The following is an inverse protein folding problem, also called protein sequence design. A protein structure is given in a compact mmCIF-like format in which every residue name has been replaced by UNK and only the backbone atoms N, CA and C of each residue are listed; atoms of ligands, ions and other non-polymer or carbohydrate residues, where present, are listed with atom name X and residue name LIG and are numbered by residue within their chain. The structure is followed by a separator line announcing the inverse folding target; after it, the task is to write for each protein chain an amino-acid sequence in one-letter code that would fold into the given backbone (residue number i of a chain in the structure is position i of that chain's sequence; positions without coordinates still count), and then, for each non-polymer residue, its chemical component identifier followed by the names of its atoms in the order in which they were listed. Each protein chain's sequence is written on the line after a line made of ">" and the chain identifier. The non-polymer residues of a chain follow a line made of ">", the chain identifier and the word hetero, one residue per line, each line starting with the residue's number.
data_IF_614371395730
#
_entry.id   IF_614371395730
#
_cell.length_a   1.000
_cell.length_b   1.000
_cell.length_c   1.000
_cell.angle_alpha   90.00
_cell.angle_beta   90.00
_cell.angle_gamma   90.00
#
_symmetry.space_group_name_H-M   'P 1'
#
loop_
_entity.id
_entity.type
_entity.pdbx_description
1 polymer ?
#
# COMPACT_ATOMS: atom_id res chain seq x y z
N UNK A 1 -38.02 -9.46 30.12
CA UNK A 1 -37.23 -11.14 28.88
C UNK A 1 -36.40 -11.48 29.48
N UNK A 2 -36.75 -13.38 29.48
CA UNK A 2 -35.55 -14.16 30.04
C UNK A 2 -34.45 -13.85 29.19
N UNK A 3 -32.85 -13.20 29.67
CA UNK A 3 -31.66 -13.58 29.17
C UNK A 3 -31.38 -14.67 29.58
N UNK A 4 -31.30 -15.77 28.65
CA UNK A 4 -30.71 -17.26 28.60
C UNK A 4 -29.35 -16.71 28.53
N UNK A 5 -28.54 -17.44 29.57
CA UNK A 5 -27.15 -17.64 29.50
C UNK A 5 -26.89 -18.68 28.34
N UNK A 6 -26.98 -18.07 26.94
CA UNK A 6 -26.19 -19.15 25.66
C UNK A 6 -25.30 -19.33 26.07
N UNK A 7 -24.68 -20.20 25.86
CA UNK A 7 -23.18 -20.94 26.55
C UNK A 7 -22.59 -20.14 24.87
N UNK A 8 -22.00 -19.08 25.33
CA UNK A 8 -21.11 -18.29 24.75
C UNK A 8 -20.27 -18.78 23.18
N UNK A 9 -20.07 -20.43 24.24
CA UNK A 9 -19.20 -20.87 22.45
C UNK A 9 -20.37 -21.39 21.38
N UNK A 10 -21.19 -21.68 21.53
CA UNK A 10 -22.00 -22.54 20.49
C UNK A 10 -22.67 -21.26 19.52
N UNK A 11 -22.28 -20.26 20.23
CA UNK A 11 -22.50 -18.96 19.16
C UNK A 11 -21.79 -18.51 17.97
N UNK A 12 -19.81 -19.29 18.71
CA UNK A 12 -18.75 -19.70 17.24
C UNK A 12 -19.17 -19.65 15.97
N UNK A 13 -18.74 -19.04 15.38
CA UNK A 13 -18.86 -19.25 14.04
C UNK A 13 -17.36 -19.13 13.15
N UNK A 14 -16.74 -19.53 12.32
CA UNK A 14 -16.00 -19.76 11.44
C UNK A 14 -15.93 -18.04 10.83
N UNK A 15 -14.91 -17.17 11.14
CA UNK A 15 -15.28 -15.56 10.68
C UNK A 15 -15.28 -14.99 12.11
N UNK A 16 -15.69 -15.31 12.88
CA UNK A 16 -16.26 -14.33 14.47
C UNK A 16 -15.20 -14.37 14.97
N UNK A 17 -15.38 -12.80 15.21
CA UNK A 17 -14.11 -12.45 16.40
C UNK A 17 -14.37 -12.10 17.65
N UNK A 18 -13.37 -13.18 18.72
CA UNK A 18 -13.51 -13.21 20.17
C UNK A 18 -12.63 -12.88 20.87
N UNK A 19 -12.79 -12.30 22.12
CA UNK A 19 -11.23 -11.88 23.21
C UNK A 19 -11.79 -13.28 24.22
N UNK A 20 -10.32 -13.55 25.33
CA UNK A 20 -10.43 -13.64 26.71
C UNK A 20 -9.82 -12.49 27.17
N UNK A 21 -10.84 -12.45 28.31
CA UNK A 21 -10.30 -11.13 29.34
C UNK A 21 -9.39 -11.62 30.44
N UNK A 22 -8.33 -10.62 30.64
CA UNK A 22 -7.54 -10.96 31.77
C UNK A 22 -8.25 -11.08 32.81
N UNK A 23 -7.99 -11.66 34.24
CA UNK A 23 -6.89 -12.27 34.44
C UNK A 23 -7.01 -14.29 34.24
N UNK A 24 -7.88 -14.34 33.34
CA UNK A 24 -8.30 -15.61 32.74
C UNK A 24 -7.90 -16.43 31.92
N UNK A 25 -6.26 -16.52 31.36
CA UNK A 25 -5.65 -17.25 30.32
C UNK A 25 -4.54 -17.88 30.66
N UNK A 26 -4.25 -19.12 30.49
CA UNK A 26 -2.93 -19.71 30.83
C UNK A 26 -2.14 -20.32 29.82
N UNK A 27 -1.05 -20.05 29.30
CA UNK A 27 -0.05 -20.37 28.57
C UNK A 27 0.20 -21.89 28.41
N UNK A 28 0.21 -23.16 27.59
CA UNK A 28 0.43 -24.44 27.17
C UNK A 28 0.87 -24.89 25.99
N UNK A 29 1.74 -25.69 25.90
CA UNK A 29 1.71 -26.55 24.40
C UNK A 29 1.33 -27.80 24.72
N UNK A 30 0.75 -27.82 23.39
CA UNK A 30 0.01 -28.95 22.95
C UNK A 30 0.93 -30.42 22.82
N UNK A 31 0.37 -31.49 22.92
CA UNK A 31 1.54 -32.83 22.55
C UNK A 31 2.20 -32.47 21.20
N UNK A 32 1.25 -31.91 20.14
CA UNK A 32 1.75 -31.93 18.98
C UNK A 32 2.69 -30.84 18.88
N UNK A 33 3.14 -29.95 20.19
CA UNK A 33 4.21 -29.15 19.84
C UNK A 33 3.57 -27.56 19.70
N UNK A 34 2.09 -26.88 19.07
CA UNK A 34 1.22 -25.92 19.24
C UNK A 34 1.16 -25.51 20.39
N UNK A 35 1.31 -24.29 20.28
CA UNK A 35 0.93 -22.92 21.74
C UNK A 35 -0.25 -22.79 21.88
N UNK A 36 -1.10 -22.78 22.87
CA UNK A 36 -2.06 -22.84 23.14
C UNK A 36 -2.61 -22.36 24.29
N UNK A 37 -3.64 -21.06 24.29
CA UNK A 37 -3.62 -20.34 25.59
C UNK A 37 -5.22 -21.42 25.80
N UNK A 38 -5.02 -21.79 27.28
CA UNK A 38 -6.21 -22.45 27.77
C UNK A 38 -7.21 -21.18 28.53
N UNK A 39 -8.35 -20.22 27.67
CA UNK A 39 -9.39 -19.44 28.30
C UNK A 39 -9.97 -20.01 29.33
N UNK A 40 -10.65 -19.52 30.18
CA UNK A 40 -11.57 -19.40 31.15
C UNK A 40 -12.33 -18.55 30.72
N UNK A 41 -12.46 -17.69 30.32
CA UNK A 41 -13.77 -16.71 29.75
C UNK A 41 -13.22 -16.53 28.43
N UNK A 42 -14.66 -16.69 27.37
CA UNK A 42 -14.40 -15.89 26.46
C UNK A 42 -15.80 -14.97 25.63
N UNK A 43 -15.52 -14.44 25.15
CA UNK A 43 -16.51 -13.24 24.79
C UNK A 43 -16.44 -12.95 23.08
N UNK A 44 -17.52 -12.91 22.72
CA UNK A 44 -17.55 -12.87 21.39
C UNK A 44 -17.93 -11.23 21.01
N UNK A 45 -17.16 -10.57 20.51
CA UNK A 45 -16.82 -9.55 19.84
C UNK A 45 -17.79 -9.08 18.92
N UNK A 46 -17.27 -9.97 17.54
CA UNK A 46 -17.88 -9.32 16.05
C UNK A 46 -19.00 -10.71 15.42
N UNK A 47 -19.90 -10.57 15.67
CA UNK A 47 -20.60 -12.05 14.38
C UNK A 47 -20.54 -11.83 13.29
N UNK A 48 -19.58 -12.88 12.80
CA UNK A 48 -19.82 -13.51 10.85
C UNK A 48 -21.25 -13.29 10.86
N UNK A 49 -22.01 -12.61 10.04
CA UNK A 49 -23.15 -12.55 9.12
C UNK A 49 -22.82 -13.77 7.62
N UNK A 50 -22.03 -13.66 7.47
CA UNK A 50 -21.21 -15.02 5.83
C UNK A 50 -20.41 -15.50 6.12
N UNK A 51 -20.53 -16.86 5.99
CA UNK A 51 -19.61 -17.75 6.45
C UNK A 51 -18.06 -17.06 5.29
N UNK A 52 -17.00 -17.31 5.61
CA UNK A 52 -15.67 -17.39 5.43
C UNK A 52 -15.86 -18.22 4.09
N UNK A 53 -14.79 -18.02 3.13
CA UNK A 53 -14.47 -19.15 1.75
C UNK A 53 -13.63 -19.78 2.63
N UNK A 54 -13.99 -21.03 1.76
CA UNK A 54 -12.93 -22.09 1.97
C UNK A 54 -11.47 -21.93 2.83
N UNK A 55 -11.15 -22.62 3.38
CA UNK A 55 -9.78 -22.24 4.47
C UNK A 55 -8.61 -23.20 3.59
N UNK A 56 -9.16 -24.11 2.75
CA UNK A 56 -8.34 -24.99 2.79
C UNK A 56 -7.52 -24.52 1.01
N UNK A 57 -8.39 -24.81 0.00
CA UNK A 57 -7.82 -23.91 -1.13
C UNK A 57 -7.92 -22.71 -1.34
N UNK A 58 -8.17 -21.46 0.09
CA UNK A 58 -8.01 -20.30 -0.42
C UNK A 58 -8.69 -19.16 -1.25
N UNK A 59 -8.68 -17.98 -1.94
CA UNK A 59 -9.52 -17.37 -2.53
C UNK A 59 -8.67 -17.24 -3.82
N UNK A 60 -8.76 -18.54 -4.97
CA UNK A 60 -8.46 -18.78 -6.19
C UNK A 60 -8.75 -17.82 -7.61
N UNK A 61 -10.08 -17.28 -7.21
CA UNK A 61 -10.66 -16.72 -8.43
C UNK A 61 -9.84 -14.85 -7.86
N UNK A 62 -9.53 -14.90 -9.00
CA UNK A 62 -8.89 -13.13 -8.76
C UNK A 62 -9.82 -12.13 -9.18
N UNK A 63 -10.76 -12.26 -9.52
CA UNK A 63 -12.01 -11.06 -9.70
C UNK A 63 -12.19 -11.27 -8.58
N UNK A 64 -13.23 -11.67 -7.80
CA UNK A 64 -13.38 -12.21 -6.54
C UNK A 64 -12.61 -11.05 -5.56
N UNK A 65 -11.00 -12.15 -6.16
CA UNK A 65 -10.21 -11.64 -5.13
C UNK A 65 -9.99 -9.90 -5.02
N UNK A 66 -10.27 -9.47 -6.09
CA UNK A 66 -9.92 -8.06 -6.49
C UNK A 66 -11.19 -6.99 -6.04
N UNK A 67 -12.34 -7.38 -6.14
CA UNK A 67 -14.07 -7.34 -5.68
C UNK A 67 -13.80 -7.05 -4.18
N UNK A 68 -13.52 -8.27 -3.86
CA UNK A 68 -14.02 -8.49 -2.19
C UNK A 68 -12.30 -8.68 -1.44
N UNK A 69 -11.61 -7.39 -1.94
CA UNK A 69 -10.08 -7.40 -1.03
C UNK A 69 -10.28 -7.86 0.21
N UNK A 70 -11.20 -7.48 1.25
CA UNK A 70 -11.11 -7.97 2.74
C UNK A 70 -11.50 -9.63 2.86
N UNK A 71 -11.85 -10.30 2.20
CA UNK A 71 -12.01 -12.14 1.76
C UNK A 71 -10.22 -12.09 1.75
N UNK A 72 -9.81 -11.99 0.50
CA UNK A 72 -8.60 -12.31 -0.32
C UNK A 72 -7.60 -11.76 1.11
N UNK A 73 -7.51 -10.55 1.52
CA UNK A 73 -6.63 -10.44 2.93
C UNK A 73 -7.05 -10.99 4.45
N UNK A 74 -7.96 -12.00 4.46
CA UNK A 74 -8.32 -12.97 5.77
C UNK A 74 -7.76 -13.79 4.97
N UNK A 75 -7.89 -14.94 4.10
CA UNK A 75 -7.83 -15.94 3.40
C UNK A 75 -6.29 -16.24 3.11
N UNK A 76 -5.67 -15.35 2.36
CA UNK A 76 -4.22 -15.48 1.20
C UNK A 76 -3.73 -14.58 2.50
N UNK A 77 -2.03 -14.84 3.33
CA UNK A 77 -1.41 -14.40 3.71
C UNK A 77 -0.39 -13.64 3.02
N UNK A 78 -0.07 -14.22 1.93
CA UNK A 78 1.08 -13.44 0.93
C UNK A 78 0.46 -12.48 0.65
N UNK A 79 -1.01 -12.07 0.21
CA UNK A 79 -1.06 -10.94 -0.28
C UNK A 79 -1.20 -9.76 1.11
N UNK A 80 -1.47 -10.17 2.28
CA UNK A 80 -1.02 -9.41 3.29
C UNK A 80 0.03 -9.14 3.25
N UNK A 81 0.85 -9.61 3.27
CA UNK A 81 2.97 -9.35 2.78
C UNK A 81 3.01 -9.02 1.76
N UNK A 82 2.19 -8.86 0.44
CA UNK A 82 2.35 -7.48 -0.20
C UNK A 82 2.25 -7.02 -0.07
N UNK A 83 1.03 -6.37 0.74
CA UNK A 83 0.61 -5.02 1.11
C UNK A 83 1.30 -4.17 2.24
N UNK A 84 2.35 -5.14 3.22
CA UNK A 84 3.00 -5.07 4.49
C UNK A 84 4.56 -4.39 3.32
N UNK A 85 5.01 -4.78 2.36
CA UNK A 85 5.48 -4.84 1.76
C UNK A 85 5.73 -3.46 0.93
N UNK A 86 4.52 -2.79 0.76
CA UNK A 86 4.16 -1.78 -0.11
C UNK A 86 4.72 -0.91 0.83
N UNK A 87 3.39 -1.02 1.81
CA UNK A 87 3.77 -0.33 3.14
C UNK A 87 5.12 0.29 3.62
N UNK A 88 6.14 -0.43 3.65
CA UNK A 88 7.41 0.02 4.14
C UNK A 88 7.88 0.32 2.91
N UNK A 89 7.76 0.20 1.52
CA UNK A 89 8.33 0.59 0.24
C UNK A 89 7.88 2.59 0.44
N UNK A 90 6.36 2.56 0.76
CA UNK A 90 6.08 3.94 0.74
C UNK A 90 6.70 4.49 2.41
N UNK A 91 6.57 4.07 3.17
CA UNK A 91 6.92 4.41 4.55
C UNK A 91 8.33 4.79 4.27
N UNK A 92 8.97 4.01 3.57
CA UNK A 92 10.61 4.71 3.32
C UNK A 92 10.71 5.76 2.53
N UNK A 93 10.60 7.03 3.01
CA UNK A 93 11.24 8.31 2.64
C UNK A 93 12.44 8.15 1.95
N UNK A 94 12.83 8.15 0.29
CA UNK A 94 13.84 7.90 0.15
C UNK A 94 15.29 8.83 0.60
N UNK A 95 16.65 8.60 0.44
CA UNK A 95 17.22 8.57 1.59
C UNK A 95 17.98 9.79 1.97
N UNK A 96 17.91 10.03 3.37
CA UNK A 96 19.15 11.28 3.69
C UNK A 96 20.19 10.19 3.25
N UNK A 97 20.79 10.71 2.13
CA UNK A 97 22.76 10.86 1.85
C UNK A 97 23.08 12.04 1.41
N UNK A 98 23.79 12.59 2.71
CA UNK A 98 25.12 14.13 3.01
C UNK A 98 24.43 15.06 2.46
N UNK A 99 23.37 15.19 2.10
CA UNK A 99 22.83 16.61 1.15
C UNK A 99 21.64 17.03 2.31
N UNK A 100 21.23 18.46 1.76
CA UNK A 100 19.91 19.12 2.23
C UNK A 100 18.58 18.35 2.24
N UNK A 101 17.87 18.63 3.06
CA UNK A 101 16.70 18.10 3.11
C UNK A 101 15.53 18.10 1.71
N UNK A 102 15.10 17.06 1.72
CA UNK A 102 14.14 16.72 0.54
C UNK A 102 12.69 16.85 1.16
N UNK A 103 12.15 17.86 0.59
CA UNK A 103 10.93 18.77 1.00
C UNK A 103 9.86 17.77 0.58
N UNK A 104 9.26 17.33 1.47
CA UNK A 104 7.77 16.52 1.29
C UNK A 104 6.59 17.45 0.39
N UNK A 105 6.25 17.19 -0.45
CA UNK A 105 5.16 18.37 -1.28
C UNK A 105 4.01 18.07 -1.43
N UNK A 106 2.49 19.03 -1.70
CA UNK A 106 1.61 18.08 -2.11
C UNK A 106 0.80 19.17 -3.00
N UNK A 107 1.26 18.93 -4.25
CA UNK A 107 0.47 19.50 -5.15
C UNK A 107 -1.44 19.23 -5.69
N UNK A 108 -1.77 20.36 -6.16
CA UNK A 108 -3.39 20.01 -6.60
C UNK A 108 -3.48 18.35 -7.35
N UNK A 109 -4.71 18.03 -7.25
CA UNK A 109 -5.19 17.03 -8.16
C UNK A 109 -5.94 17.25 -9.10
N UNK A 110 -6.39 18.25 -8.83
CA UNK A 110 -7.20 19.38 -9.85
C UNK A 110 -6.69 19.97 -10.27
N UNK A 111 -6.56 20.07 -11.55
CA UNK A 111 -5.82 21.44 -12.12
C UNK A 111 -6.98 22.08 -13.52
N UNK A 112 -6.49 23.19 -13.83
CA UNK A 112 -7.46 23.53 -14.95
C UNK A 112 -6.65 23.27 -16.23
N UNK A 113 -5.58 23.33 -16.58
CA UNK A 113 -5.12 22.58 -17.48
C UNK A 113 -3.91 21.61 -17.19
N UNK A 114 -4.22 20.18 -17.67
CA UNK A 114 -3.50 18.71 -17.22
C UNK A 114 -2.42 18.77 -17.85
N UNK A 115 -1.18 18.73 -17.48
CA UNK A 115 0.21 18.93 -18.14
C UNK A 115 1.06 17.81 -17.38
N UNK A 116 2.22 17.37 -17.89
CA UNK A 116 3.70 16.45 -17.59
C UNK A 116 3.91 15.76 -17.44
N UNK A 117 2.51 15.33 -18.78
CA UNK A 117 2.55 14.12 -19.18
C UNK A 117 2.16 13.94 -20.47
N UNK A 118 2.34 12.85 -21.37
CA UNK A 118 1.20 12.34 -22.27
C UNK A 118 0.30 11.49 -21.95
N UNK A 119 -1.24 11.74 -21.50
CA UNK A 119 -2.22 10.78 -21.76
C UNK A 119 -3.78 11.60 -21.31
N UNK A 120 -4.48 10.73 -21.88
CA UNK A 120 -5.89 11.03 -21.46
C UNK A 120 -6.52 11.53 -20.53
N UNK A 121 -6.95 12.98 -19.77
CA UNK A 121 -7.07 13.28 -18.60
C UNK A 121 -8.90 12.70 -17.74
N UNK A 122 -8.75 12.65 -17.23
CA UNK A 122 -10.73 12.12 -16.46
C UNK A 122 -10.96 13.93 -16.29
N UNK A 123 -12.24 14.25 -16.67
CA UNK A 123 -12.54 15.63 -16.41
C UNK A 123 -13.70 15.77 -15.53
N UNK A 124 -13.57 16.45 -14.69
CA UNK A 124 -14.81 16.95 -13.45
C UNK A 124 -15.21 18.62 -13.89
N UNK A 125 -15.92 19.06 -13.04
CA UNK A 125 -16.80 20.26 -12.79
C UNK A 125 -16.86 21.10 -11.48
N UNK A 126 -16.53 22.07 -11.24
CA UNK A 126 -16.17 22.76 -10.40
C UNK A 126 -17.51 23.89 -10.52
N UNK A 127 -18.83 23.41 -9.62
CA UNK A 127 -20.06 23.82 -9.81
C UNK A 127 -20.09 25.33 -9.14
N UNK A 128 -19.34 25.11 -8.29
CA UNK A 128 -19.18 26.70 -7.62
C UNK A 128 -18.68 27.68 -8.62
N UNK A 129 -17.74 27.94 -9.28
CA UNK A 129 -16.50 28.16 -9.99
C UNK A 129 -17.17 28.28 -11.34
N UNK A 130 -17.88 27.43 -11.67
CA UNK A 130 -18.25 27.26 -13.15
C UNK A 130 -17.36 26.91 -13.90
N UNK A 131 -16.48 26.15 -13.96
CA UNK A 131 -15.31 25.22 -14.56
C UNK A 131 -15.44 24.16 -14.57
N UNK A 132 -14.49 23.88 -15.66
CA UNK A 132 -13.75 22.52 -15.75
C UNK A 132 -12.48 22.35 -15.69
N UNK A 133 -12.33 21.23 -14.64
CA UNK A 133 -11.11 20.95 -14.24
C UNK A 133 -10.93 19.37 -14.85
N UNK A 134 -9.64 19.02 -14.50
CA UNK A 134 -8.64 18.22 -14.92
C UNK A 134 -8.45 17.41 -13.64
N UNK A 135 -8.73 15.58 -13.31
CA UNK A 135 -7.69 15.40 -12.58
C UNK A 135 -6.45 14.97 -13.07
N UNK A 136 -5.61 15.36 -12.25
CA UNK A 136 -3.57 15.31 -12.68
C UNK A 136 -3.12 14.00 -13.23
N UNK A 137 -2.60 14.27 -14.55
CA UNK A 137 -2.09 13.28 -15.09
C UNK A 137 -0.31 12.80 -14.41
N UNK A 138 0.11 14.23 -13.59
CA UNK A 138 1.31 14.16 -12.92
C UNK A 138 1.52 15.99 -12.60
N UNK A 139 2.24 15.66 -11.65
CA UNK A 139 2.64 16.78 -10.42
C UNK A 139 3.81 17.91 -11.40
N UNK A 140 4.08 17.34 -12.11
CA UNK A 140 5.85 18.01 -12.87
C UNK A 140 5.63 19.51 -12.85
N UNK A 141 4.95 20.10 -13.47
CA UNK A 141 4.35 21.04 -13.64
C UNK A 141 4.41 22.22 -12.06
N UNK A 142 3.59 21.82 -11.61
CA UNK A 142 3.94 22.02 -10.42
C UNK A 142 4.74 21.94 -9.11
N UNK A 143 5.52 20.97 -9.36
CA UNK A 143 7.14 20.64 -8.67
C UNK A 143 8.11 21.69 -9.35
N UNK A 144 8.32 22.05 -10.37
CA UNK A 144 9.11 22.75 -11.33
C UNK A 144 8.88 24.55 -10.82
N UNK A 145 7.48 24.78 -10.57
CA UNK A 145 7.26 26.06 -10.29
C UNK A 145 7.50 26.40 -8.46
N UNK A 146 7.46 25.27 -7.35
CA UNK A 146 8.13 25.21 -6.64
C UNK A 146 9.92 25.39 -6.77
N UNK A 147 10.65 25.06 -7.59
CA UNK A 147 11.78 24.97 -7.61
C UNK A 147 11.85 26.34 -7.83
N UNK A 148 11.57 26.88 -8.89
CA UNK A 148 11.63 28.35 -9.33
C UNK A 148 11.46 28.96 -8.09
N UNK A 149 10.24 28.92 -7.04
CA UNK A 149 10.00 29.49 -5.88
C UNK A 149 11.31 29.58 -4.73
N UNK A 150 12.06 28.63 -5.21
CA UNK A 150 13.36 28.41 -4.09
C UNK A 150 13.47 26.96 -3.43
N UNK A 151 12.40 26.34 -4.16
CA UNK A 151 12.74 25.04 -3.43
C UNK A 151 13.64 24.06 -3.94
N UNK A 152 14.67 23.92 -3.78
CA UNK A 152 15.99 23.51 -4.65
C UNK A 152 15.76 21.96 -4.66
N UNK A 153 15.08 21.24 -4.00
CA UNK A 153 14.88 19.72 -3.65
C UNK A 153 13.15 19.62 -3.39
N UNK A 154 12.63 18.47 -3.81
CA UNK A 154 11.13 18.02 -3.94
C UNK A 154 11.20 17.16 -4.30
N UNK A 155 9.79 16.54 -3.57
CA UNK A 155 9.61 15.20 -4.02
C UNK A 155 7.82 15.48 -3.99
N UNK A 156 7.56 14.26 -4.37
CA UNK A 156 5.62 13.93 -4.10
C UNK A 156 5.49 12.69 -4.29
N UNK A 157 5.11 12.00 -3.74
CA UNK A 157 4.37 10.29 -3.68
C UNK A 157 3.09 10.49 -3.54
N UNK A 158 2.63 10.35 -4.80
CA UNK A 158 1.06 10.40 -4.26
C UNK A 158 0.50 9.87 -6.10
N UNK A 159 -0.87 10.08 -5.98
CA UNK A 159 -1.75 9.85 -7.05
C UNK A 159 -1.74 10.70 -8.54
N UNK A 160 -1.84 9.89 -9.33
CA UNK A 160 -1.86 10.40 -11.02
C UNK A 160 -2.97 9.58 -11.88
N UNK A 161 -3.97 10.02 -12.55
CA UNK A 161 -4.81 10.06 -13.13
C UNK A 161 -4.94 9.58 -14.40
N UNK A 162 -5.13 8.48 -15.06
CA UNK A 162 -4.93 8.39 -16.52
C UNK A 162 -6.83 7.88 -17.06
N UNK A 163 -7.59 8.29 -17.75
CA UNK A 163 -8.47 7.84 -18.20
C UNK A 163 -8.03 7.10 -19.73
N UNK A 164 -7.58 5.48 -19.67
CA UNK A 164 -7.36 4.68 -20.66
C UNK A 164 -7.69 3.56 -20.20
N UNK A 165 -7.43 2.67 -21.07
CA UNK A 165 -8.22 1.27 -21.07
C UNK A 165 -7.30 0.36 -19.83
N UNK A 166 -8.02 -0.16 -19.16
CA UNK A 166 -8.05 -1.15 -17.94
C UNK A 166 -7.39 -1.85 -18.22
N UNK A 167 -6.06 -2.72 -17.56
CA UNK A 167 -5.27 -4.13 -18.19
C UNK A 167 -4.40 -4.60 -16.81
N UNK A 168 -4.19 -5.92 -16.97
CA UNK A 168 -3.59 -6.31 -15.27
C UNK A 168 -1.90 -5.55 -15.01
N UNK A 169 -1.90 -4.62 -16.20
CA UNK A 169 -0.67 -3.89 -15.69
C UNK A 169 -1.19 -2.15 -16.09
N UNK A 170 -2.44 -1.89 -16.21
CA UNK A 170 -2.54 -0.31 -16.29
C UNK A 170 -3.99 -0.23 -15.39
N UNK A 171 -3.93 0.69 -14.70
CA UNK A 171 -5.13 0.90 -13.50
C UNK A 171 -5.17 2.56 -13.81
N UNK A 172 -6.72 3.17 -14.09
CA UNK A 172 -6.84 4.44 -14.30
C UNK A 172 -6.27 5.37 -12.98
N UNK A 173 -5.66 5.08 -11.94
CA UNK A 173 -5.16 5.32 -10.70
C UNK A 173 -4.00 4.71 -10.78
N UNK A 174 -3.10 5.41 -10.44
CA UNK A 174 -1.41 4.78 -9.85
C UNK A 174 -0.68 5.78 -9.22
N UNK A 175 -0.07 5.25 -8.32
CA UNK A 175 0.89 5.89 -7.24
C UNK A 175 2.54 6.10 -8.34
N UNK A 176 2.87 6.84 -8.12
CA UNK A 176 4.24 7.86 -8.45
C UNK A 176 4.97 8.70 -7.79
N UNK A 177 6.39 8.36 -7.60
CA UNK A 177 6.90 9.43 -6.47
C UNK A 177 7.26 10.24 -8.16
N UNK A 178 7.52 11.66 -8.06
CA UNK A 178 8.15 12.70 -8.82
C UNK A 178 9.36 13.70 -8.19
N UNK A 179 10.65 13.66 -8.43
CA UNK A 179 11.36 14.61 -7.31
C UNK A 179 11.95 15.34 -8.25
N UNK A 180 12.40 16.80 -7.89
CA UNK A 180 12.94 17.50 -8.60
C UNK A 180 14.52 18.10 -7.77
N UNK A 181 15.31 18.79 -8.19
CA UNK A 181 16.95 18.81 -7.80
C UNK A 181 17.30 19.90 -8.44
N UNK A 182 17.24 20.97 -7.82
CA UNK A 182 18.01 22.27 -8.74
C UNK A 182 19.81 21.63 -8.77
N UNK A 183 20.30 22.15 -9.69
CA UNK A 183 21.73 22.11 -9.90
C UNK A 183 22.34 20.71 -9.99
N UNK A 184 21.05 20.27 -10.03
CA UNK A 184 21.58 18.54 -10.25
C UNK A 184 21.17 18.19 -12.04
N UNK A 185 22.36 17.28 -12.74
CA UNK A 185 21.59 16.60 -14.11
C UNK A 185 21.02 15.04 -14.27
N UNK A 186 20.66 14.58 -15.23
CA UNK A 186 20.28 13.75 -15.20
C UNK A 186 21.16 12.09 -14.63
N UNK A 187 22.54 12.37 -14.54
CA UNK A 187 23.72 11.50 -13.71
C UNK A 187 23.60 11.35 -12.33
N UNK A 188 23.14 12.62 -11.88
CA UNK A 188 22.90 12.77 -10.37
C UNK A 188 21.79 11.86 -10.02
N UNK A 189 20.53 12.08 -10.81
CA UNK A 189 19.52 11.52 -10.76
C UNK A 189 19.71 9.60 -10.81
N UNK A 190 20.76 9.24 -11.96
CA UNK A 190 21.01 8.03 -11.98
C UNK A 190 21.76 7.31 -10.38
N UNK A 191 22.21 8.20 -10.09
CA UNK A 191 22.97 7.32 -8.78
C UNK A 191 21.83 7.89 -7.67
N UNK A 192 21.29 8.58 -7.82
CA UNK A 192 20.45 8.98 -6.67
C UNK A 192 19.27 7.73 -6.81
N UNK A 193 18.57 7.07 -7.96
CA UNK A 193 18.02 6.08 -8.46
C UNK A 193 18.75 4.60 -8.43
N UNK A 194 19.65 4.63 -8.65
CA UNK A 194 20.69 3.34 -7.96
C UNK A 194 20.24 3.31 -6.24
N UNK A 195 20.75 4.27 -5.71
CA UNK A 195 20.79 4.32 -4.24
C UNK A 195 19.84 4.10 -3.82
N UNK A 196 18.72 4.41 -4.28
CA UNK A 196 17.13 4.31 -3.75
C UNK A 196 17.03 2.64 -3.53
N UNK A 197 17.25 2.31 -5.03
CA UNK A 197 16.76 0.75 -4.98
C UNK A 197 17.44 0.04 -4.19
N UNK A 198 18.83 -0.19 -4.27
CA UNK A 198 19.80 -0.80 -3.38
C UNK A 198 19.26 -0.80 -2.08
N UNK A 199 19.21 0.51 -1.51
CA UNK A 199 18.58 0.58 -0.02
C UNK A 199 17.09 0.24 0.40
N UNK A 200 15.97 0.11 -0.50
CA UNK A 200 14.61 -0.34 -0.51
C UNK A 200 15.03 -1.83 -0.65
N UNK A 201 15.73 -2.56 -1.35
CA UNK A 201 15.72 -4.20 -1.34
C UNK A 201 16.44 -4.25 -0.02
N UNK A 202 17.59 -3.74 0.14
CA UNK A 202 18.16 -3.75 1.33
C UNK A 202 17.28 -3.87 2.80
N UNK A 203 16.83 -2.65 2.97
CA UNK A 203 15.97 -2.52 4.02
C UNK A 203 14.65 -3.17 4.29
N UNK A 204 13.97 -3.59 3.01
CA UNK A 204 13.05 -4.16 3.27
C UNK A 204 12.67 -5.71 2.86
N UNK A 205 13.50 -6.57 2.12
CA UNK A 205 13.79 -7.13 1.96
C UNK A 205 14.73 -7.91 2.25
N UNK A 206 16.30 -7.41 2.98
CA UNK A 206 17.38 -7.61 3.82
C UNK A 206 18.54 -8.43 3.05
N UNK A 207 18.29 -8.13 1.16
CA UNK A 207 18.39 -8.57 0.54
C UNK A 207 18.53 -7.59 -0.76
N UNK A 208 20.03 -8.17 -1.53
CA UNK A 208 20.08 -6.94 -3.21
C UNK A 208 19.77 -7.89 -3.95
N UNK A 209 19.63 -9.19 -3.85
CA UNK A 209 18.91 -10.35 -5.11
C UNK A 209 17.60 -10.64 -4.71
N UNK A 210 16.83 -10.64 -5.61
CA UNK A 210 15.57 -10.19 -5.69
C UNK A 210 14.81 -11.19 -7.13
N UNK A 211 14.35 -12.38 -6.67
CA UNK A 211 13.65 -13.03 -7.88
C UNK A 211 12.70 -12.60 -7.97
N UNK A 212 12.32 -12.55 -9.58
CA UNK A 212 11.33 -12.13 -10.49
C UNK A 212 10.45 -12.49 -11.55
N UNK A 213 9.90 -13.55 -11.67
CA UNK A 213 9.62 -14.45 -12.90
C UNK A 213 10.80 -15.77 -12.61
N UNK A 214 11.38 -16.16 -14.00
CA UNK A 214 12.27 -16.73 -13.87
C UNK A 214 13.90 -15.93 -13.86
N UNK A 215 14.06 -14.78 -13.86
CA UNK A 215 15.18 -13.81 -13.53
C UNK A 215 15.62 -13.24 -11.82
N UNK A 216 16.55 -13.62 -11.95
CA UNK A 216 17.42 -12.54 -10.58
C UNK A 216 17.59 -11.41 -10.84
N UNK A 217 17.05 -10.20 -10.33
CA UNK A 217 17.45 -9.11 -9.99
C UNK A 217 18.36 -8.54 -8.75
N UNK A 218 19.91 -7.92 -9.24
CA UNK A 218 20.60 -7.80 -8.46
C UNK A 218 21.00 -6.03 -8.28
N UNK A 219 20.28 -5.58 -7.58
CA UNK A 219 20.66 -4.17 -7.00
C UNK A 219 21.56 -4.04 -6.17
N UNK A 220 22.34 -4.65 -5.91
CA UNK A 220 24.08 -4.58 -5.20
C UNK A 220 24.75 -4.30 -6.05
N UNK A 221 24.49 -4.27 -7.30
CA UNK A 221 25.71 -3.93 -8.17
C UNK A 221 25.08 -2.27 -9.00
N UNK A 222 25.97 -1.59 -9.58
CA UNK A 222 25.52 -0.27 -10.62
C UNK A 222 24.69 -1.00 -11.81
N UNK A 223 24.15 0.21 -12.25
CA UNK A 223 23.06 -0.48 -13.26
C UNK A 223 23.60 -0.18 -14.82
#
# INVERSE_FOLDING_TARGET
>A
MTCRKASTTNSLRNGTSAISSPPAASCSKRKTGELSIHCTELRLLTKALRPLPDKFHGLQDQEVRYRQRYLDLIANEESRHTFRIRSQILGHHAPVHGGPRLYGSRTPMMQVIPGGASARPFITHHNALDLDMYLRIAPELYLKRLVVGGFERVFEINRNFRNEGISVRHNPEFTMMELYMAYADYKDLIELTESLFRTLAQTVLGKTEVPYGDQVFDFGKPV
#
